data_IF_739771589200
#
_entry.id   IF_739771589200
#
_cell.length_a   1.000
_cell.length_b   1.000
_cell.length_c   1.000
_cell.angle_alpha   90.00
_cell.angle_beta   90.00
_cell.angle_gamma   90.00
#
_symmetry.space_group_name_H-M   'P 1'
#
loop_
_entity.id
_entity.type
_entity.pdbx_description
1 polymer ?
#
# COMPACT_ATOMS: atom_id res chain seq x y z
N UNK A 1 8.05 -6.29 -25.71
CA UNK A 1 8.46 -7.32 -24.73
C UNK A 1 7.64 -7.67 -23.45
N UNK A 2 7.19 -8.54 -22.93
CA UNK A 2 5.94 -9.20 -21.93
C UNK A 2 7.11 -8.90 -20.87
N UNK A 3 6.04 -8.16 -19.74
CA UNK A 3 7.18 -8.18 -18.47
C UNK A 3 6.14 -8.62 -17.58
N UNK A 4 6.18 -9.54 -16.89
CA UNK A 4 5.49 -10.56 -15.33
C UNK A 4 6.72 -10.55 -14.65
N UNK A 5 6.02 -10.90 -13.02
CA UNK A 5 6.52 -11.07 -11.52
C UNK A 5 5.92 -11.57 -10.68
N UNK A 6 7.00 -11.76 -9.12
CA UNK A 6 5.39 -12.04 -8.00
C UNK A 6 5.74 -11.20 -7.29
N UNK A 7 4.41 -10.58 -6.75
CA UNK A 7 4.30 -9.70 -5.27
C UNK A 7 4.93 -10.18 -4.19
N UNK A 8 4.59 -11.54 -4.28
CA UNK A 8 5.91 -11.88 -2.64
C UNK A 8 7.24 -12.50 -2.79
N UNK A 9 8.06 -12.43 -4.05
CA UNK A 9 9.18 -12.43 -4.16
C UNK A 9 9.95 -11.46 -3.97
N UNK A 10 11.19 -11.52 -3.33
CA UNK A 10 12.14 -10.72 -2.79
C UNK A 10 11.43 -9.80 -1.61
N UNK A 11 10.62 -10.22 -0.81
CA UNK A 11 10.43 -9.07 0.30
C UNK A 11 11.41 -9.78 1.67
N UNK A 12 11.91 -8.64 2.17
CA UNK A 12 12.69 -8.61 3.34
C UNK A 12 12.32 -9.08 4.51
N UNK A 13 13.03 -9.88 5.15
CA UNK A 13 12.38 -9.86 6.71
C UNK A 13 11.72 -8.70 7.53
N UNK A 14 13.01 -7.86 7.48
CA UNK A 14 12.73 -6.57 8.11
C UNK A 14 13.09 -5.40 7.45
N UNK A 15 12.87 -4.27 7.17
CA UNK A 15 13.60 -3.00 6.60
C UNK A 15 13.02 -2.22 7.60
N UNK A 16 13.92 -1.07 7.41
CA UNK A 16 13.91 0.09 7.99
C UNK A 16 12.60 1.29 7.75
N UNK A 17 12.79 1.46 6.44
CA UNK A 17 11.30 2.31 5.62
C UNK A 17 10.68 1.02 4.71
N UNK A 18 9.50 1.79 4.05
CA UNK A 18 8.59 1.30 3.38
C UNK A 18 9.41 0.83 2.10
N UNK A 19 9.19 -0.07 0.86
CA UNK A 19 9.98 -0.42 -0.10
C UNK A 19 8.12 -0.10 -0.81
N UNK A 20 8.68 1.09 -1.68
CA UNK A 20 7.68 0.76 -3.07
C UNK A 20 8.11 1.04 -4.47
N UNK A 21 7.74 -0.71 -4.96
CA UNK A 21 8.17 -0.34 -6.25
C UNK A 21 6.83 -0.41 -7.29
N UNK A 22 6.93 0.64 -8.35
CA UNK A 22 6.28 0.82 -9.49
C UNK A 22 6.47 -0.30 -10.30
N UNK A 23 5.05 -1.05 -10.40
CA UNK A 23 5.16 -2.36 -11.01
C UNK A 23 4.28 -1.56 -12.70
N UNK A 24 3.39 -0.80 -12.91
CA UNK A 24 3.52 -0.24 -14.21
C UNK A 24 2.51 1.92 -13.73
N UNK A 25 3.33 2.50 -15.38
CA UNK A 25 2.85 3.46 -14.96
C UNK A 25 2.77 4.36 -16.31
N UNK A 26 1.41 4.80 -16.52
CA UNK A 26 0.70 5.39 -17.74
C UNK A 26 0.23 6.14 -17.45
N UNK A 27 -0.20 6.99 -18.46
CA UNK A 27 -1.29 8.33 -18.03
C UNK A 27 -2.50 8.19 -17.10
N UNK A 28 -3.14 8.22 -16.44
CA UNK A 28 -4.36 8.05 -15.49
C UNK A 28 -4.37 6.87 -14.29
N UNK A 29 -3.25 6.10 -14.76
CA UNK A 29 -3.41 4.90 -13.88
C UNK A 29 -1.29 4.71 -13.47
N UNK A 30 -1.56 3.91 -12.10
CA UNK A 30 -0.02 4.02 -11.77
C UNK A 30 -0.53 2.54 -10.90
N UNK A 31 0.73 1.24 -11.01
CA UNK A 31 0.43 0.31 -10.71
C UNK A 31 1.46 0.02 -9.66
N UNK A 32 1.60 0.05 -7.86
CA UNK A 32 2.41 -0.16 -6.98
C UNK A 32 2.62 -1.21 -6.37
N UNK A 33 3.65 -1.94 -5.85
CA UNK A 33 4.04 -2.82 -4.83
C UNK A 33 4.45 -1.83 -3.84
N UNK A 34 3.73 -2.20 -2.63
CA UNK A 34 4.17 -1.52 -1.37
C UNK A 34 4.41 -2.70 -0.20
N UNK A 35 6.09 -2.95 0.59
CA UNK A 35 6.60 -4.05 1.06
C UNK A 35 6.69 -3.17 2.09
N UNK A 36 5.61 -3.39 3.26
CA UNK A 36 5.64 -2.71 4.46
C UNK A 36 6.11 -4.49 6.09
N UNK A 37 7.26 -4.11 6.96
CA UNK A 37 7.72 -4.40 7.67
C UNK A 37 7.25 -4.01 9.40
N UNK A 38 6.11 -2.97 9.01
CA UNK A 38 5.76 -2.98 10.36
C UNK A 38 5.77 -1.38 10.56
N UNK A 39 5.96 -0.74 9.79
CA UNK A 39 5.93 0.76 9.42
C UNK A 39 4.83 1.24 9.86
N UNK A 40 4.61 2.58 10.00
CA UNK A 40 3.23 3.32 10.26
C UNK A 40 3.56 4.78 9.65
N UNK A 41 2.65 5.38 9.06
CA UNK A 41 2.67 7.00 9.17
C UNK A 41 3.48 7.69 10.32
N UNK A 42 4.21 8.74 10.13
CA UNK A 42 4.08 9.61 11.18
C UNK A 42 3.29 10.43 12.09
N UNK A 43 2.94 10.79 13.39
CA UNK A 43 2.73 11.49 13.80
C UNK A 43 1.94 12.68 13.27
N UNK A 44 0.66 12.88 13.36
CA UNK A 44 0.32 14.04 12.39
C UNK A 44 0.10 14.09 10.85
N UNK A 45 0.87 13.06 10.55
CA UNK A 45 0.82 13.13 9.12
C UNK A 45 -0.49 12.28 8.72
N UNK A 46 -1.00 12.95 6.85
CA UNK A 46 -1.78 11.98 6.11
C UNK A 46 -1.44 12.51 4.94
N UNK A 47 -2.02 11.44 4.04
CA UNK A 47 -2.11 11.76 2.77
C UNK A 47 -3.06 12.11 1.76
N UNK A 48 -2.45 13.39 1.12
CA UNK A 48 -3.83 14.02 0.64
C UNK A 48 -3.39 14.02 -0.65
N UNK A 49 -3.83 13.33 -1.86
CA UNK A 49 -3.87 13.03 -3.29
C UNK A 49 -5.21 13.48 -3.83
N UNK A 50 -4.53 14.17 -5.00
CA UNK A 50 -5.69 14.60 -6.39
C UNK A 50 -5.95 13.12 -6.91
N UNK A 51 -4.94 11.82 -6.71
CA UNK A 51 -5.97 10.77 -7.93
C UNK A 51 -6.81 9.83 -6.46
N UNK A 52 -7.78 9.08 -6.96
CA UNK A 52 -8.35 8.27 -6.87
C UNK A 52 -7.38 6.98 -6.57
N UNK A 53 -7.21 6.45 -4.64
CA UNK A 53 -6.46 5.53 -4.35
C UNK A 53 -7.42 3.90 -4.52
N UNK A 54 -7.24 3.34 -5.01
CA UNK A 54 -6.94 1.60 -4.40
C UNK A 54 -6.24 0.56 -3.90
N UNK A 55 -6.34 0.34 -2.53
CA UNK A 55 -5.18 -0.56 -2.06
C UNK A 55 -5.89 -1.70 -1.27
N UNK A 56 -5.33 -2.93 -1.57
CA UNK A 56 -4.69 -4.16 -0.99
C UNK A 56 -4.19 -4.94 -0.38
N UNK A 57 -4.31 -5.53 0.64
CA UNK A 57 -3.47 -6.08 1.54
C UNK A 57 -3.44 -7.37 0.62
N UNK A 58 -2.39 -8.03 0.10
CA UNK A 58 -1.83 -9.37 -0.12
C UNK A 58 -1.30 -10.07 0.54
N UNK A 59 -1.03 -9.36 1.26
CA UNK A 59 0.23 -10.57 2.87
C UNK A 59 -0.21 -9.95 3.81
N UNK A 60 -0.18 -10.07 5.38
CA UNK A 60 -0.01 -9.61 6.08
C UNK A 60 -0.95 -8.77 6.52
N UNK A 61 -0.90 -7.46 7.12
CA UNK A 61 -2.27 -7.12 7.73
C UNK A 61 -2.21 -5.06 7.94
N UNK A 62 -2.78 -4.71 7.36
CA UNK A 62 -2.53 -3.42 7.42
C UNK A 62 -4.03 -2.66 8.32
N UNK A 63 -4.03 -1.00 8.95
CA UNK A 63 -4.78 -0.48 9.67
C UNK A 63 -4.76 1.14 8.51
N UNK A 64 -5.89 1.31 8.31
CA UNK A 64 -6.16 2.70 7.26
C UNK A 64 -7.15 3.47 8.43
N UNK A 65 -6.60 4.80 8.68
CA UNK A 65 -7.77 5.87 8.89
C UNK A 65 -7.75 7.00 8.40
N UNK A 66 -9.24 7.17 8.28
CA UNK A 66 -9.62 8.08 6.99
C UNK A 66 -9.77 9.42 7.61
N UNK A 67 -9.40 11.02 7.10
CA UNK A 67 -9.99 11.85 7.58
C UNK A 67 -11.46 11.76 8.27
N UNK A 68 -11.84 11.92 9.61
CA UNK A 68 -13.58 12.45 10.04
C UNK A 68 -13.77 10.94 10.62
N UNK A 69 -12.90 9.77 10.51
CA UNK A 69 -13.36 8.27 11.00
C UNK A 69 -13.08 8.65 12.53
N UNK A 70 -13.20 7.40 13.15
CA UNK A 70 -12.94 7.56 14.64
C UNK A 70 -12.20 6.56 14.64
N UNK A 71 -12.50 5.51 13.48
CA UNK A 71 -11.66 4.24 14.10
C UNK A 71 -11.29 3.68 12.71
N UNK A 72 -9.62 2.97 12.68
CA UNK A 72 -8.87 2.93 11.05
C UNK A 72 -9.87 1.23 10.78
N UNK A 73 -10.07 1.30 9.49
CA UNK A 73 -10.30 -0.05 9.05
C UNK A 73 -9.42 -0.49 9.01
N UNK A 74 -9.69 -1.79 9.49
CA UNK A 74 -8.57 -2.79 9.71
C UNK A 74 -8.65 -3.97 8.41
N UNK A 75 -7.16 -4.39 7.20
CA UNK A 75 -7.76 -4.82 6.76
C UNK A 75 -6.57 -6.31 6.47
N UNK A 76 -6.96 -7.51 6.33
CA UNK A 76 -6.07 -8.89 6.00
C UNK A 76 -6.01 -8.75 4.39
N UNK A 77 -5.34 -9.47 4.40
CA UNK A 77 -4.76 -10.90 3.01
C UNK A 77 -6.12 -11.03 2.23
N UNK A 78 -6.57 -9.94 1.25
CA UNK A 78 -7.43 -10.26 0.74
C UNK A 78 -8.07 -8.86 0.69
N UNK A 79 -8.26 -8.44 1.53
CA UNK A 79 -9.04 -7.06 1.88
C UNK A 79 -8.57 -5.82 0.87
N UNK A 80 -9.18 -5.13 0.61
CA UNK A 80 -9.93 -3.64 0.16
C UNK A 80 -10.04 -2.78 0.19
N UNK A 81 -9.78 -1.22 0.16
CA UNK A 81 -10.28 -0.08 -0.01
C UNK A 81 -10.01 0.73 -0.88
N UNK A 82 -11.37 1.58 -1.52
CA UNK A 82 -10.82 2.74 -2.10
C UNK A 82 -11.09 4.14 -1.06
N UNK A 83 -9.96 4.71 -2.11
CA UNK A 83 -9.84 6.14 -0.62
C UNK A 83 -9.70 7.60 -1.61
#
# INVERSE_FOLDING_TARGET
>A
MVRSGNLLADIPATSRDERFDTLLARPGVRIERIVSTGQASPEGFWYDQAETEWVCVIAGAAALLIEGEAQPHVLKAGDWLEI
#
